data_IF_648021289025
#
_entry.id   IF_648021289025
#
_cell.length_a   1.000
_cell.length_b   1.000
_cell.length_c   1.000
_cell.angle_alpha   90.00
_cell.angle_beta   90.00
_cell.angle_gamma   90.00
#
_symmetry.space_group_name_H-M   'P 1'
#
loop_
_entity.id
_entity.type
_entity.pdbx_description
1 polymer ?
#
# COMPACT_ATOMS: atom_id res chain seq x y z
N UNK A 1 23.18 -16.58 25.83
CA UNK A 1 24.26 -17.14 24.64
C UNK A 1 24.08 -17.17 23.33
N UNK A 2 24.12 -16.45 21.97
CA UNK A 2 23.57 -16.73 21.18
C UNK A 2 24.51 -17.49 20.72
N UNK A 3 24.96 -19.27 20.38
CA UNK A 3 25.81 -19.80 19.72
C UNK A 3 26.23 -19.47 18.26
N UNK A 4 27.57 -19.76 17.72
CA UNK A 4 28.08 -18.87 16.73
C UNK A 4 27.03 -19.31 15.34
N UNK A 5 26.68 -20.68 15.50
CA UNK A 5 25.62 -21.18 14.67
C UNK A 5 24.37 -20.47 14.24
N UNK A 6 23.70 -20.25 15.47
CA UNK A 6 22.79 -19.45 15.35
C UNK A 6 22.94 -17.98 14.88
N UNK A 7 23.78 -17.28 15.31
CA UNK A 7 24.12 -15.84 14.46
C UNK A 7 23.94 -16.12 12.86
N UNK A 8 24.88 -17.42 12.34
CA UNK A 8 24.65 -17.41 11.05
C UNK A 8 23.17 -17.35 10.69
N UNK A 9 22.41 -18.35 11.05
CA UNK A 9 21.20 -18.44 10.71
C UNK A 9 20.13 -17.46 10.74
N UNK A 10 20.35 -16.42 11.40
CA UNK A 10 19.68 -15.41 11.86
C UNK A 10 20.27 -14.19 10.70
N UNK A 11 21.53 -14.31 10.42
CA UNK A 11 21.82 -13.19 9.01
C UNK A 11 21.40 -14.13 7.64
N UNK A 12 21.13 -15.65 7.56
CA UNK A 12 20.78 -15.89 6.21
C UNK A 12 19.12 -15.52 6.49
N UNK A 13 18.07 -15.53 7.21
CA UNK A 13 17.22 -15.26 7.46
C UNK A 13 17.07 -13.55 7.56
N UNK A 14 17.83 -12.42 7.92
CA UNK A 14 17.52 -11.53 7.45
C UNK A 14 17.79 -11.35 5.98
N UNK A 15 19.47 -12.00 5.25
CA UNK A 15 19.45 -11.32 3.86
C UNK A 15 18.13 -11.96 3.36
N UNK A 16 17.11 -12.74 3.16
CA UNK A 16 16.10 -13.09 2.40
C UNK A 16 15.03 -11.90 2.71
N UNK A 17 15.01 -11.82 3.94
CA UNK A 17 13.76 -10.09 4.11
C UNK A 17 14.01 -8.87 3.42
N UNK A 18 15.67 -8.72 3.29
CA UNK A 18 15.76 -7.65 2.42
C UNK A 18 15.50 -7.46 0.77
N UNK A 19 15.83 -8.89 0.79
CA UNK A 19 15.55 -8.79 -1.25
C UNK A 19 14.29 -8.47 -1.75
N UNK A 20 12.60 -8.47 -0.48
CA UNK A 20 11.57 -7.77 -1.42
C UNK A 20 11.34 -6.52 -1.40
N UNK A 21 12.54 -5.64 -1.27
CA UNK A 21 11.65 -3.98 -0.62
C UNK A 21 12.35 -3.85 -2.49
N UNK A 22 12.84 -3.41 -3.02
CA UNK A 22 12.77 -2.55 -4.20
C UNK A 22 12.07 -2.81 -5.44
N UNK A 23 11.34 -3.57 -5.77
CA UNK A 23 10.23 -3.58 -6.57
C UNK A 23 8.96 -2.18 -6.97
N UNK A 24 8.39 -2.82 -5.86
CA UNK A 24 7.37 -1.22 -5.78
C UNK A 24 7.80 0.21 -5.61
N UNK A 25 8.74 0.31 -4.88
CA UNK A 25 9.67 1.67 -4.90
C UNK A 25 10.20 2.24 -6.57
N UNK A 26 10.36 1.11 -7.46
CA UNK A 26 10.95 1.54 -8.72
C UNK A 26 9.59 2.02 -9.53
N UNK A 27 8.38 1.63 -9.47
CA UNK A 27 7.31 1.94 -9.95
C UNK A 27 6.49 2.97 -9.54
N UNK A 28 6.74 3.16 -8.04
CA UNK A 28 6.39 4.48 -7.35
C UNK A 28 6.91 5.49 -8.27
N UNK A 29 8.43 5.48 -8.74
CA UNK A 29 8.86 6.97 -9.24
C UNK A 29 8.72 6.76 -10.77
N UNK A 30 8.01 5.92 -11.58
CA UNK A 30 7.72 5.65 -12.86
C UNK A 30 6.46 6.87 -12.87
N UNK A 31 6.81 7.29 -14.36
CA UNK A 31 5.52 8.01 -15.30
C UNK A 31 4.25 7.14 -15.74
N UNK A 32 4.16 5.91 -15.44
CA UNK A 32 2.80 4.99 -15.32
C UNK A 32 2.48 5.06 -14.74
N UNK A 33 1.27 5.75 -15.03
CA UNK A 33 0.05 5.76 -13.79
C UNK A 33 -0.89 4.23 -13.59
N UNK A 34 -0.82 3.74 -14.91
CA UNK A 34 -1.86 2.29 -14.83
C UNK A 34 -0.98 1.59 -14.47
N UNK A 35 0.59 1.35 -14.20
CA UNK A 35 1.62 0.65 -13.60
C UNK A 35 1.51 0.63 -12.23
N UNK A 36 1.25 1.61 -12.01
CA UNK A 36 1.59 2.10 -9.92
C UNK A 36 -0.51 1.88 -10.13
N UNK A 37 -1.05 1.71 -10.63
CA UNK A 37 -2.50 1.69 -9.78
C UNK A 37 -2.88 -0.20 -9.86
N UNK A 38 -2.32 -1.13 -10.77
CA UNK A 38 -2.22 -2.15 -10.39
C UNK A 38 -1.17 -2.60 -9.35
N UNK A 39 0.13 -2.20 -9.28
CA UNK A 39 0.71 -1.99 -8.23
C UNK A 39 0.36 -1.94 -6.82
N UNK A 40 -0.77 -1.04 -6.33
CA UNK A 40 -0.90 -0.38 -5.29
C UNK A 40 -2.06 -1.39 -5.45
N UNK A 41 -3.10 -2.07 -6.26
CA UNK A 41 -3.99 -2.56 -5.91
C UNK A 41 -3.67 -4.06 -5.54
N UNK A 42 -2.66 -4.50 -6.07
CA UNK A 42 -1.67 -5.76 -5.88
C UNK A 42 -1.37 -5.62 -4.16
N UNK A 43 -0.43 -5.16 -4.00
CA UNK A 43 -0.23 -4.79 -2.67
C UNK A 43 -1.16 -4.80 -1.25
N UNK A 44 -2.47 -4.29 -1.95
CA UNK A 44 -3.63 -3.81 -1.16
C UNK A 44 -4.26 -4.98 -0.76
N UNK A 45 -4.70 -6.32 -1.94
CA UNK A 45 -5.02 -7.50 -1.95
C UNK A 45 -3.94 -8.57 -1.15
N UNK A 46 -2.45 -8.58 -0.93
CA UNK A 46 -1.54 -8.75 -0.71
C UNK A 46 -1.48 -8.57 1.03
N UNK A 47 -2.30 -7.42 1.60
CA UNK A 47 -2.24 -6.72 2.84
C UNK A 47 -1.00 -5.97 3.34
N UNK A 48 -0.58 -5.43 2.49
CA UNK A 48 1.03 -4.48 2.41
C UNK A 48 -0.34 -3.24 2.87
N UNK A 49 -1.02 -2.54 3.11
CA UNK A 49 -1.73 -1.90 3.51
C UNK A 49 -1.03 -0.01 3.22
N UNK A 50 0.47 -0.48 3.73
CA UNK A 50 1.39 0.60 4.04
C UNK A 50 1.92 1.36 2.72
N UNK A 51 1.91 0.17 2.09
CA UNK A 51 2.50 0.28 0.97
C UNK A 51 1.71 0.81 -0.35
N UNK A 52 0.26 0.10 -0.33
CA UNK A 52 -0.55 0.94 -0.92
C UNK A 52 -1.16 1.55 -1.27
N UNK A 53 -0.98 2.33 0.50
CA UNK A 53 -1.21 3.64 0.34
C UNK A 53 -0.53 4.49 -0.58
N UNK A 54 0.37 4.66 -0.95
CA UNK A 54 1.35 5.42 -0.64
C UNK A 54 1.68 5.30 -2.66
N UNK A 55 0.86 4.50 -3.30
CA UNK A 55 0.50 4.38 -4.75
C UNK A 55 -0.72 5.04 -5.02
N UNK A 56 -1.76 4.84 -3.74
CA UNK A 56 -3.01 5.85 -4.02
C UNK A 56 -2.71 7.03 -3.54
N UNK A 57 -2.20 7.60 -2.85
CA UNK A 57 -1.65 9.01 -2.70
C UNK A 57 -1.21 10.15 -4.04
N UNK A 58 -0.52 9.38 -4.91
CA UNK A 58 -0.17 9.71 -6.29
C UNK A 58 -1.28 9.83 -7.20
N UNK A 59 -2.32 8.65 -6.69
CA UNK A 59 -2.97 8.25 -7.91
C UNK A 59 -4.44 9.26 -7.55
N UNK A 60 -4.44 9.54 -6.36
CA UNK A 60 -5.49 10.16 -5.72
C UNK A 60 -5.80 11.40 -6.79
N UNK A 61 -5.10 12.24 -7.03
CA UNK A 61 -5.32 13.32 -7.82
C UNK A 61 -5.28 13.18 -9.43
N UNK A 62 -4.48 12.19 -9.88
CA UNK A 62 -4.81 11.85 -11.16
C UNK A 62 -6.43 11.18 -12.10
N UNK A 63 -6.82 9.99 -11.17
CA UNK A 63 -7.83 9.61 -11.14
C UNK A 63 -9.45 10.07 -10.21
N UNK A 64 -9.26 11.30 -9.56
CA UNK A 64 -10.26 12.08 -9.15
C UNK A 64 -11.59 12.15 -10.27
N UNK A 65 -12.47 12.32 -9.78
CA UNK A 65 -13.70 11.86 -10.49
C UNK A 65 -13.93 10.72 -10.85
N UNK A 66 -13.24 9.66 -11.62
CA UNK A 66 -13.24 8.72 -12.42
C UNK A 66 -13.85 7.44 -11.57
N UNK A 67 -14.06 6.12 -11.88
CA UNK A 67 -14.49 4.68 -11.71
C UNK A 67 -13.41 4.32 -10.53
N UNK A 68 -11.56 4.61 -11.24
CA UNK A 68 -10.68 4.63 -10.83
C UNK A 68 -10.54 5.43 -9.66
N UNK A 69 -10.68 6.77 -9.01
CA UNK A 69 -10.71 7.34 -7.85
C UNK A 69 -11.70 7.13 -7.15
N UNK A 70 -12.84 6.66 -7.31
CA UNK A 70 -14.14 6.46 -6.32
C UNK A 70 -13.17 4.80 -6.12
N UNK A 71 -12.84 3.69 -6.20
CA UNK A 71 -11.87 2.50 -6.02
C UNK A 71 -10.83 2.89 -5.09
N UNK A 72 -10.14 3.70 -5.42
CA UNK A 72 -9.16 4.01 -4.59
C UNK A 72 -9.71 5.20 -3.61
N UNK A 73 -10.46 5.47 -3.46
CA UNK A 73 -10.67 6.38 -2.54
C UNK A 73 -11.83 5.23 -1.20
N UNK A 74 -11.98 3.96 -1.69
CA UNK A 74 -12.38 3.09 -0.78
C UNK A 74 -11.59 2.13 -0.21
N UNK A 75 -10.83 2.29 -1.15
CA UNK A 75 -9.52 0.84 -0.99
C UNK A 75 -8.80 2.03 0.24
N UNK A 76 -8.25 3.14 -0.45
CA UNK A 76 -7.79 3.77 1.61
C UNK A 76 -8.36 3.71 2.44
N UNK A 77 -9.50 3.61 2.45
CA UNK A 77 -10.47 3.91 3.33
C UNK A 77 -10.10 2.45 4.21
N UNK A 78 -9.90 1.51 3.56
CA UNK A 78 -10.20 -0.15 4.11
C UNK A 78 -8.45 -0.04 4.30
N UNK A 79 -7.62 0.35 3.89
CA UNK A 79 -6.08 0.13 4.30
C UNK A 79 -5.82 0.58 5.72
N UNK A 80 -6.66 2.05 6.14
CA UNK A 80 -6.42 2.61 7.29
C UNK A 80 -7.47 1.83 8.38
N UNK A 81 -8.71 1.00 7.86
CA UNK A 81 -9.60 0.41 8.68
C UNK A 81 -8.53 -0.70 9.00
N UNK A 82 -7.87 -1.74 8.28
CA UNK A 82 -6.97 -3.11 8.46
C UNK A 82 -5.75 -2.70 8.91
N UNK A 83 -5.18 -1.93 8.74
CA UNK A 83 -4.45 -1.27 10.00
C UNK A 83 -4.61 -0.64 11.44
N UNK A 84 -6.30 -0.77 11.98
CA UNK A 84 -6.73 -0.46 12.66
C UNK A 84 -6.86 1.49 12.84
N UNK A 85 -6.33 1.87 12.56
CA UNK A 85 -6.78 3.84 12.07
C UNK A 85 -8.13 3.47 11.90
N UNK A 86 -8.47 3.81 12.53
CA UNK A 86 -10.49 3.80 12.36
C UNK A 86 -10.96 5.36 12.71
N UNK A 87 -9.74 6.43 13.28
CA UNK A 87 -10.23 7.87 12.70
C UNK A 87 -10.03 8.07 11.97
N UNK A 88 -8.93 8.00 10.96
CA UNK A 88 -8.86 8.67 10.07
C UNK A 88 -9.39 6.91 8.75
N UNK A 89 -10.08 6.00 8.85
CA UNK A 89 -10.90 5.39 7.88
C UNK A 89 -12.32 5.99 8.09
N UNK A 90 -12.66 6.00 9.35
CA UNK A 90 -13.83 6.86 9.21
C UNK A 90 -14.08 8.01 8.32
N UNK A 91 -12.94 8.82 8.45
CA UNK A 91 -12.65 10.13 7.94
C UNK A 91 -13.23 9.85 6.15
N UNK A 92 -12.09 9.01 5.66
CA UNK A 92 -11.89 8.44 4.31
C UNK A 92 -13.45 7.59 3.58
N UNK A 93 -13.80 6.90 4.77
CA UNK A 93 -15.60 6.12 4.29
C UNK A 93 -16.50 7.57 4.10
N UNK A 94 -16.44 8.30 5.29
CA UNK A 94 -17.50 10.09 4.82
C UNK A 94 -17.33 10.76 3.26
N UNK A 95 -15.69 10.60 3.30
CA UNK A 95 -15.38 10.87 1.81
C UNK A 95 -15.75 10.26 0.92
N UNK A 96 -15.74 9.17 1.11
CA UNK A 96 -16.56 8.03 -0.09
C UNK A 96 -17.57 8.35 -0.17
N UNK A 97 -18.81 8.05 0.51
CA UNK A 97 -20.15 8.39 0.46
C UNK A 97 -20.65 9.56 -0.03
N UNK A 98 -19.75 10.90 0.63
CA UNK A 98 -20.16 12.15 0.11
C UNK A 98 -19.72 12.28 -1.31
N UNK A 99 -18.52 11.86 -1.69
CA UNK A 99 -18.29 11.81 -3.59
C UNK A 99 -18.76 11.56 -4.06
N UNK A 100 -19.13 10.00 -3.72
CA UNK A 100 -20.04 8.73 -4.38
C UNK A 100 -21.23 9.03 -3.94
N UNK A 101 -22.17 9.63 -3.99
CA UNK A 101 -23.78 9.04 -3.13
C UNK A 101 -24.38 8.07 -4.16
#
# INVERSE_FOLDING_TARGET
>A
MLNRNGLYSLFIVILFVISACNGPQKVLKSGNNELKYETGVDLYEKGDYNKALQFFDILRAVYRGTEKGEKLTYYSANCYFQMRDYQIASYYYEQYVQMYP
#
